data_IF_494330399636
#
_entry.id   IF_494330399636
#
_cell.length_a   1.000
_cell.length_b   1.000
_cell.length_c   1.000
_cell.angle_alpha   90.00
_cell.angle_beta   90.00
_cell.angle_gamma   90.00
#
_symmetry.space_group_name_H-M   'P 1'
#
loop_
_entity.id
_entity.type
_entity.pdbx_description
1 polymer ?
#
# COMPACT_ATOMS: atom_id res chain seq x y z
N UNK A 1 7.67 13.37 -21.90
CA UNK A 1 6.73 12.89 -21.69
C UNK A 1 5.73 13.94 -21.40
N UNK A 2 4.84 13.27 -21.53
CA UNK A 2 3.16 14.11 -21.44
C UNK A 2 3.04 14.33 -19.70
N UNK A 3 2.84 15.73 -19.33
CA UNK A 3 2.19 15.48 -18.08
C UNK A 3 1.43 14.68 -17.93
N UNK A 4 2.18 14.10 -16.26
CA UNK A 4 0.66 13.56 -15.92
C UNK A 4 -0.41 14.29 -15.63
N UNK A 5 -1.76 13.79 -15.82
CA UNK A 5 -3.04 14.57 -15.35
C UNK A 5 -3.43 13.90 -14.09
N UNK A 6 -4.37 14.63 -12.92
CA UNK A 6 -4.60 14.36 -11.63
C UNK A 6 -6.33 14.12 -12.02
N UNK A 7 -6.90 12.97 -11.65
CA UNK A 7 -8.49 13.02 -11.59
C UNK A 7 -8.79 12.39 -9.93
N UNK A 8 -8.74 13.51 -9.42
CA UNK A 8 -9.10 13.48 -7.66
C UNK A 8 -10.58 12.79 -7.72
N UNK A 9 -11.52 12.78 -9.02
CA UNK A 9 -12.78 12.13 -8.33
C UNK A 9 -12.75 10.75 -8.53
N UNK A 10 -11.17 10.17 -9.28
CA UNK A 10 -11.41 8.64 -9.08
C UNK A 10 -11.02 8.00 -8.45
N UNK A 11 -9.85 9.15 -7.36
CA UNK A 11 -8.78 8.76 -5.95
C UNK A 11 -9.15 7.81 -5.38
N UNK A 12 -10.58 7.83 -4.87
CA UNK A 12 -11.07 6.45 -3.56
C UNK A 12 -10.99 5.38 -4.35
N UNK A 13 -11.89 4.97 -5.59
CA UNK A 13 -11.91 4.39 -6.20
C UNK A 13 -10.73 3.60 -6.99
N UNK A 14 -9.98 4.41 -7.24
CA UNK A 14 -8.42 3.94 -7.92
C UNK A 14 -7.51 3.11 -7.04
N UNK A 15 -7.45 4.18 -6.03
CA UNK A 15 -6.22 4.37 -4.96
C UNK A 15 -6.87 4.24 -3.52
N UNK A 16 -8.01 3.87 -2.88
CA UNK A 16 -8.24 3.55 -1.68
C UNK A 16 -7.34 2.35 -0.97
N UNK A 17 -7.99 1.46 -1.58
CA UNK A 17 -7.53 -0.05 -1.15
C UNK A 17 -5.93 -0.32 -1.12
N UNK A 18 -5.19 0.25 -2.12
CA UNK A 18 -3.86 -0.06 -1.69
C UNK A 18 -3.04 1.31 -1.29
N UNK A 19 -3.70 2.50 -0.93
CA UNK A 19 -3.06 3.01 -0.32
C UNK A 19 -3.09 2.77 1.03
N UNK A 20 -4.39 2.12 1.36
CA UNK A 20 -5.07 1.66 2.81
C UNK A 20 -4.16 0.13 3.05
N UNK A 21 -3.95 -0.82 2.43
CA UNK A 21 -2.69 -2.24 2.50
C UNK A 21 -1.72 -1.71 2.89
N UNK A 22 -1.22 -0.35 2.12
CA UNK A 22 0.28 -0.25 2.60
C UNK A 22 0.28 0.45 3.83
N UNK A 23 -0.74 1.16 4.58
CA UNK A 23 -0.52 1.89 5.76
C UNK A 23 -0.65 1.09 7.07
N UNK A 24 -2.29 0.00 6.42
CA UNK A 24 -2.13 -1.20 8.07
C UNK A 24 -1.15 -1.82 8.02
N UNK A 25 -0.42 -2.32 6.65
CA UNK A 25 0.63 -2.98 7.36
C UNK A 25 1.77 -2.65 8.20
N UNK A 26 1.55 -0.74 8.08
CA UNK A 26 2.69 0.22 9.10
C UNK A 26 2.06 0.19 10.22
N UNK A 27 0.94 0.97 10.07
CA UNK A 27 0.36 1.53 11.85
C UNK A 27 -0.25 0.35 12.52
N UNK A 28 -0.53 -0.82 12.24
CA UNK A 28 -1.26 -2.29 12.88
C UNK A 28 -2.12 -1.52 13.28
N UNK A 29 -2.76 -0.66 13.00
CA UNK A 29 -4.38 -0.44 13.51
C UNK A 29 -5.56 -0.21 12.49
N UNK A 30 -6.30 -0.58 12.14
CA UNK A 30 -7.37 -0.23 11.02
C UNK A 30 -8.02 0.76 10.46
N UNK A 31 -8.60 1.84 11.97
CA UNK A 31 -8.85 3.17 12.16
C UNK A 31 -8.15 3.98 11.81
N UNK A 32 -7.03 3.96 12.39
CA UNK A 32 -5.71 5.13 12.26
C UNK A 32 -5.16 4.68 10.88
N UNK A 33 -5.52 3.73 10.10
CA UNK A 33 -4.68 3.42 8.74
C UNK A 33 -6.09 4.34 7.67
N UNK A 34 -7.64 4.03 7.65
CA UNK A 34 -8.42 4.63 7.66
C UNK A 34 -8.21 5.84 7.67
N UNK A 35 -7.87 6.65 8.61
CA UNK A 35 -8.02 8.06 8.82
C UNK A 35 -6.65 8.28 8.47
N UNK A 36 -5.80 7.85 8.38
CA UNK A 36 -4.43 8.76 7.07
C UNK A 36 -4.31 8.45 6.06
N UNK A 37 -5.19 7.28 5.07
CA UNK A 37 -5.67 7.39 3.95
C UNK A 37 -6.49 8.87 3.47
N UNK A 38 -7.43 9.02 3.70
CA UNK A 38 -8.54 10.28 4.06
C UNK A 38 -7.85 11.27 4.07
N UNK A 39 -7.13 11.63 5.24
CA UNK A 39 -5.92 12.79 5.48
C UNK A 39 -4.78 12.31 4.15
N UNK A 40 -4.30 11.96 3.44
CA UNK A 40 -3.89 11.89 2.11
C UNK A 40 -4.34 12.55 1.67
N UNK A 41 -5.60 11.95 1.01
CA UNK A 41 -6.22 12.26 0.01
C UNK A 41 -6.90 14.35 0.30
N UNK A 42 -7.37 14.48 1.53
CA UNK A 42 -7.57 15.67 1.87
C UNK A 42 -6.54 16.28 1.65
N UNK A 43 -5.05 16.06 2.06
CA UNK A 43 -4.04 17.29 1.64
C UNK A 43 -3.85 17.02 0.27
N UNK A 44 -3.93 15.86 -0.87
CA UNK A 44 -3.28 15.64 -1.98
C UNK A 44 -4.27 17.16 -2.59
N UNK A 45 -5.86 16.98 -2.62
CA UNK A 45 -6.82 17.82 -2.99
C UNK A 45 -6.21 19.34 -2.62
N UNK A 46 -5.58 19.33 -1.69
CA UNK A 46 -5.21 20.75 -1.46
C UNK A 46 -4.00 21.10 -1.75
N UNK A 47 -3.09 20.01 -2.26
CA UNK A 47 -1.75 20.34 -2.64
C UNK A 47 -1.79 19.96 -4.30
N UNK A 48 -3.10 20.07 -5.56
CA UNK A 48 -2.94 20.05 -7.14
C UNK A 48 -2.41 21.49 -7.45
N UNK A 49 -3.09 22.38 -7.03
CA UNK A 49 -2.05 23.40 -7.34
C UNK A 49 -1.05 23.13 -7.68
N UNK A 50 -0.13 22.52 -6.78
CA UNK A 50 1.21 22.57 -6.72
C UNK A 50 1.86 21.33 -7.51
N UNK A 51 1.03 20.35 -8.05
CA UNK A 51 1.68 19.06 -8.77
C UNK A 51 2.23 19.76 -10.05
N UNK A 52 3.30 19.19 -10.51
CA UNK A 52 4.45 19.77 -11.61
C UNK A 52 4.36 18.73 -12.70
N UNK A 53 3.32 17.02 -12.52
CA UNK A 53 3.67 16.43 -13.72
C UNK A 53 4.52 15.71 -13.66
N UNK A 54 5.90 15.71 -13.13
CA UNK A 54 6.50 15.00 -13.26
C UNK A 54 6.36 13.65 -12.55
N UNK A 55 5.65 12.96 -11.68
CA UNK A 55 5.54 11.50 -11.41
C UNK A 55 4.10 11.24 -11.75
N UNK A 56 3.70 10.03 -11.61
CA UNK A 56 2.58 9.49 -11.55
C UNK A 56 1.87 9.54 -10.15
N UNK A 57 0.37 9.97 -10.77
CA UNK A 57 -0.55 10.66 -9.59
C UNK A 57 -0.87 9.33 -8.86
N UNK A 58 -0.40 8.38 -8.95
CA UNK A 58 -0.30 7.17 -7.60
C UNK A 58 1.01 7.46 -7.21
N UNK A 59 1.90 7.66 -7.51
CA UNK A 59 3.02 7.80 -6.60
C UNK A 59 3.40 9.06 -5.94
N UNK A 60 2.27 10.32 -6.30
CA UNK A 60 2.28 11.34 -5.72
C UNK A 60 1.75 11.39 -4.46
N UNK A 61 0.47 10.91 -4.54
CA UNK A 61 -0.34 10.28 -3.45
C UNK A 61 0.48 9.51 -2.64
N UNK A 62 1.30 8.37 -3.28
CA UNK A 62 2.19 7.77 -2.12
C UNK A 62 3.20 8.55 -1.48
N UNK A 63 3.31 9.75 -1.74
CA UNK A 63 4.34 10.52 -1.44
C UNK A 63 3.88 11.07 -0.31
N UNK A 64 2.99 11.83 -0.28
CA UNK A 64 1.74 12.42 0.50
C UNK A 64 1.60 11.53 1.95
N UNK A 65 0.95 9.93 1.32
CA UNK A 65 1.00 9.33 2.44
C UNK A 65 1.83 8.57 3.39
N UNK A 66 3.30 8.53 3.07
CA UNK A 66 4.27 8.62 3.52
C UNK A 66 4.41 9.80 4.91
N UNK A 67 4.14 11.04 4.28
CA UNK A 67 4.35 12.10 5.05
C UNK A 67 3.54 12.10 6.33
N UNK A 68 2.19 11.63 5.92
CA UNK A 68 1.11 11.24 6.69
C UNK A 68 1.25 10.26 7.86
N UNK A 69 1.89 8.70 7.25
CA UNK A 69 2.53 8.35 8.36
C UNK A 69 3.71 8.48 9.39
N UNK A 70 4.78 9.39 8.92
CA UNK A 70 5.59 9.81 9.38
C UNK A 70 5.41 11.24 10.61
N UNK A 71 4.23 11.61 10.37
CA UNK A 71 3.43 12.64 11.15
C UNK A 71 2.34 12.17 12.18
N UNK A 72 1.70 11.09 11.85
CA UNK A 72 1.33 9.82 12.97
C UNK A 72 2.21 9.84 14.08
N UNK A 73 3.91 9.13 13.12
CA UNK A 73 4.46 8.64 14.42
C UNK A 73 4.91 9.39 15.30
N UNK A 74 5.13 10.79 14.82
CA UNK A 74 5.87 11.91 15.21
C UNK A 74 5.08 12.54 16.46
N UNK A 75 3.75 12.27 16.13
CA UNK A 75 2.58 13.38 17.18
C UNK A 75 2.51 12.42 18.32
N UNK A 76 2.52 10.66 18.23
CA UNK A 76 2.95 9.27 18.89
C UNK A 76 3.66 9.72 20.18
N UNK A 77 5.06 10.07 19.30
CA UNK A 77 6.26 10.03 20.19
C UNK A 77 6.84 11.19 20.94
N UNK A 78 5.67 12.05 20.55
CA UNK A 78 5.97 13.40 21.29
C UNK A 78 5.82 13.72 22.98
N UNK A 79 6.34 13.85 23.15
CA UNK A 79 6.08 14.02 24.99
C UNK A 79 4.43 14.71 25.23
N UNK A 80 3.99 15.25 24.43
CA UNK A 80 2.65 15.53 24.62
C UNK A 80 1.58 14.48 24.15
N UNK A 81 1.70 13.83 22.95
CA UNK A 81 0.93 12.58 22.37
C UNK A 81 1.16 11.20 23.39
N UNK A 82 2.39 11.21 24.30
CA UNK A 82 2.16 10.40 24.94
C UNK A 82 1.00 10.31 25.90
N UNK A 83 0.74 11.90 26.42
CA UNK A 83 -0.41 11.75 27.46
C UNK A 83 -2.19 11.65 26.96
N UNK A 84 -1.95 11.59 25.55
CA UNK A 84 -3.26 11.80 24.65
C UNK A 84 -3.74 10.56 24.25
N UNK A 85 -2.68 9.61 23.99
CA UNK A 85 -2.97 8.01 23.73
C UNK A 85 -2.93 6.82 25.08
N UNK A 86 -2.54 7.83 26.21
CA UNK A 86 -2.77 7.11 27.38
C UNK A 86 -4.34 6.83 28.21
N UNK A 87 -5.12 8.24 27.66
CA UNK A 87 -6.49 8.65 27.61
C UNK A 87 -7.31 7.82 26.49
N UNK A 88 -7.05 7.14 25.42
CA UNK A 88 -7.57 6.97 24.70
C UNK A 88 -7.61 4.83 24.95
N UNK A 89 -6.33 4.35 25.22
CA UNK A 89 -6.11 3.21 25.63
C UNK A 89 -7.00 2.93 26.59
N UNK A 90 -7.64 3.49 27.32
CA UNK A 90 -8.69 3.54 28.70
C UNK A 90 -10.15 2.76 28.55
N UNK A 91 -10.63 3.40 27.62
CA UNK A 91 -12.40 3.21 27.25
C UNK A 91 -11.94 1.84 26.38
N UNK A 92 -12.48 0.96 26.53
CA UNK A 92 -13.46 -0.14 26.40
C UNK A 92 -12.75 -2.07 25.44
N UNK A 93 -13.03 -2.35 26.70
CA UNK A 93 -13.01 -3.64 26.41
C UNK A 93 -14.01 -4.04 25.75
N UNK A 94 -13.87 -5.19 24.93
CA UNK A 94 -14.35 -6.25 24.21
C UNK A 94 -15.85 -6.19 24.28
N UNK A 95 -16.40 -6.53 22.89
CA UNK A 95 -16.94 -7.49 22.13
C UNK A 95 -17.38 -7.30 20.97
N UNK A 96 -17.27 -8.67 20.30
CA UNK A 96 -17.63 -9.20 19.19
C UNK A 96 -17.35 -8.56 17.86
N UNK A 97 -16.56 -9.93 17.32
CA UNK A 97 -16.67 -10.67 16.57
C UNK A 97 -17.55 -9.95 14.83
N UNK A 98 -17.33 -10.37 13.88
CA UNK A 98 -18.06 -10.41 12.70
C UNK A 98 -18.20 -9.57 11.58
N UNK A 99 -17.52 -8.63 10.99
CA UNK A 99 -17.85 -7.89 9.40
C UNK A 99 -17.10 -8.07 9.00
N UNK A 100 -16.83 -9.41 7.88
CA UNK A 100 -16.03 -9.67 6.78
C UNK A 100 -17.06 -9.76 6.03
N UNK A 101 -18.06 -8.63 5.69
CA UNK A 101 -19.20 -8.63 4.60
C UNK A 101 -18.50 -8.09 3.40
N UNK A 102 -17.85 -9.05 2.69
CA UNK A 102 -17.73 -8.78 0.86
C UNK A 102 -19.08 -7.99 0.70
N UNK A 103 -18.86 -6.67 0.27
CA UNK A 103 -19.74 -6.12 -1.03
C UNK A 103 -18.92 -6.14 -2.16
N UNK A 104 -19.08 -7.97 -2.48
CA UNK A 104 -19.60 -7.61 -4.25
C UNK A 104 -20.51 -6.89 -4.61
N UNK A 105 -19.87 -6.00 -5.55
CA UNK A 105 -20.55 -5.24 -6.35
C UNK A 105 -20.57 -5.87 -7.74
N UNK A 106 -22.11 -6.09 -7.83
CA UNK A 106 -22.53 -6.82 -9.34
C UNK A 106 -21.74 -5.93 -10.72
N UNK A 107 -20.16 -6.98 -11.56
CA UNK A 107 -19.82 -6.95 -12.57
C UNK A 107 -19.84 -8.23 -13.19
N UNK A 108 -20.98 -8.89 -13.78
CA UNK A 108 -21.13 -10.40 -14.57
C UNK A 108 -19.38 -10.96 -15.12
N UNK A 109 -18.60 -11.10 -14.28
CA UNK A 109 -17.18 -11.69 -14.72
C UNK A 109 -17.13 -13.38 -13.95
N UNK A 110 -17.69 -14.15 -14.82
CA UNK A 110 -17.67 -15.52 -14.41
C UNK A 110 -16.96 -15.58 -13.23
N UNK A 111 -17.83 -16.54 -12.38
CA UNK A 111 -18.04 -16.97 -11.17
C UNK A 111 -16.49 -18.20 -11.09
N UNK A 112 -16.65 -18.80 -11.59
CA UNK A 112 -15.40 -19.65 -12.33
C UNK A 112 -13.77 -18.93 -12.52
N UNK A 113 -13.92 -18.05 -12.92
CA UNK A 113 -12.84 -16.88 -13.31
C UNK A 113 -12.31 -16.22 -11.56
N UNK A 114 -13.32 -15.24 -11.17
CA UNK A 114 -13.00 -14.73 -9.66
C UNK A 114 -12.29 -15.86 -8.60
N UNK A 115 -12.81 -17.28 -9.25
CA UNK A 115 -12.19 -18.44 -7.87
C UNK A 115 -11.30 -18.39 -8.35
N UNK A 116 -10.77 -19.28 -9.68
CA UNK A 116 -9.19 -19.25 -9.88
C UNK A 116 -8.08 -17.79 -9.73
N UNK A 117 -9.19 -17.00 -9.85
CA UNK A 117 -7.97 -15.39 -9.57
C UNK A 117 -7.36 -15.65 -7.43
N UNK A 118 -8.54 -15.52 -7.09
CA UNK A 118 -8.71 -16.17 -5.63
C UNK A 118 -7.86 -17.08 -5.38
N UNK A 119 -7.29 -18.37 -5.56
CA UNK A 119 -6.06 -19.92 -6.06
C UNK A 119 -4.87 -18.87 -6.22
N UNK A 120 -4.78 -18.12 -7.32
CA UNK A 120 -3.42 -17.79 -7.78
C UNK A 120 -3.23 -16.78 -7.09
N UNK A 121 -3.90 -15.68 -6.63
CA UNK A 121 -3.52 -14.59 -5.50
C UNK A 121 -3.15 -15.07 -4.33
N UNK A 122 -3.36 -16.57 -3.79
CA UNK A 122 -2.80 -16.83 -2.78
C UNK A 122 -1.62 -17.64 -2.52
N UNK A 123 -1.64 -18.17 -3.85
CA UNK A 123 -0.13 -18.61 -4.24
C UNK A 123 0.63 -17.90 -4.24
N UNK A 124 0.61 -16.47 -4.72
CA UNK A 124 1.16 -15.63 -5.20
C UNK A 124 1.90 -15.19 -3.76
N UNK A 125 0.91 -14.54 -2.68
CA UNK A 125 1.25 -14.07 -1.69
C UNK A 125 2.30 -15.12 -1.11
N UNK A 126 1.95 -16.51 -0.69
CA UNK A 126 2.76 -17.80 -0.09
C UNK A 126 3.85 -17.47 -0.81
N UNK A 127 3.95 -17.35 -2.27
CA UNK A 127 5.65 -17.68 -2.59
C UNK A 127 6.38 -15.72 -2.32
N UNK A 128 5.75 -14.78 -2.60
CA UNK A 128 6.17 -13.32 -2.02
C UNK A 128 6.63 -13.90 -0.46
N UNK A 129 5.67 -14.72 0.22
CA UNK A 129 6.41 -14.15 2.01
C UNK A 129 7.38 -15.36 1.84
N UNK A 130 7.84 -16.50 1.44
CA UNK A 130 9.01 -16.86 1.31
C UNK A 130 10.38 -16.71 0.60
N UNK A 131 10.42 -15.46 -0.28
CA UNK A 131 11.09 -14.65 -0.85
C UNK A 131 11.77 -14.06 0.32
N UNK A 132 13.40 -12.93 0.37
CA UNK A 132 13.85 -12.46 1.00
C UNK A 132 13.13 -11.29 1.19
N UNK A 133 13.04 -10.69 2.23
CA UNK A 133 12.11 -9.75 2.56
C UNK A 133 12.60 -8.60 1.51
N UNK A 134 13.85 -7.99 1.89
CA UNK A 134 14.12 -6.92 0.83
C UNK A 134 13.66 -7.54 -0.60
N UNK A 135 13.65 -8.16 -1.14
CA UNK A 135 13.18 -8.96 -2.27
C UNK A 135 11.65 -8.67 -2.87
N UNK A 136 10.97 -9.62 -1.51
CA UNK A 136 9.34 -9.29 -1.38
C UNK A 136 9.18 -7.53 -1.63
N UNK A 137 9.91 -6.81 -0.72
CA UNK A 137 9.22 -5.37 -0.60
C UNK A 137 9.50 -4.19 -1.75
N UNK A 138 10.36 -4.69 -2.21
CA UNK A 138 10.82 -3.82 -3.71
C UNK A 138 10.05 -4.77 -5.15
N UNK A 139 9.37 -5.75 -5.04
CA UNK A 139 8.91 -6.20 -5.70
C UNK A 139 7.51 -6.15 -5.71
N UNK A 140 6.60 -6.01 -4.31
CA UNK A 140 5.63 -5.38 -4.41
C UNK A 140 5.79 -3.76 -4.49
N UNK A 141 6.56 -2.43 -3.74
CA UNK A 141 6.79 -1.56 -4.14
C UNK A 141 6.44 -0.99 -5.70
N UNK A 142 7.56 -1.73 -6.77
CA UNK A 142 7.52 -1.71 -7.89
C UNK A 142 5.99 -2.19 -8.65
N UNK A 143 5.77 -3.49 -8.43
CA UNK A 143 4.51 -4.01 -9.02
C UNK A 143 3.05 -4.44 -8.41
N UNK A 144 3.33 -4.54 -7.26
CA UNK A 144 1.90 -4.51 -6.34
C UNK A 144 1.35 -2.61 -6.06
N UNK A 145 2.52 -2.28 -6.19
CA UNK A 145 2.40 -0.33 -5.56
C UNK A 145 2.31 0.60 -6.32
N UNK A 146 3.34 0.18 -7.62
CA UNK A 146 3.05 0.53 -8.78
C UNK A 146 3.83 1.52 -8.64
N UNK A 147 5.12 2.14 -7.63
CA UNK A 147 5.92 3.23 -7.61
C UNK A 147 7.23 3.44 -8.21
N UNK A 148 7.70 4.50 -8.74
CA UNK A 148 8.42 4.67 -9.55
C UNK A 148 9.80 4.28 -8.80
N UNK A 149 10.68 4.04 -9.85
CA UNK A 149 12.02 3.48 -9.49
C UNK A 149 13.18 4.62 -8.49
N UNK A 150 12.83 5.75 -8.88
CA UNK A 150 13.38 6.83 -8.24
C UNK A 150 12.62 6.97 -6.54
N UNK A 151 11.66 6.57 -6.01
CA UNK A 151 11.03 7.16 -5.14
C UNK A 151 11.16 5.73 -4.24
N UNK A 152 11.26 4.32 -4.80
CA UNK A 152 11.93 2.89 -4.34
C UNK A 152 13.19 2.95 -4.22
N UNK A 153 14.33 3.76 -5.03
CA UNK A 153 15.64 4.10 -4.47
C UNK A 153 15.73 5.14 -3.10
N UNK A 154 15.03 5.94 -3.23
CA UNK A 154 15.24 6.73 -2.25
C UNK A 154 14.74 5.91 -1.13
N UNK A 155 13.59 5.38 -0.82
CA UNK A 155 13.01 5.02 0.65
C UNK A 155 14.15 3.55 1.12
N UNK A 156 14.46 2.60 0.34
CA UNK A 156 15.31 1.72 0.14
C UNK A 156 16.77 2.16 0.44
N UNK A 157 17.49 3.20 0.19
CA UNK A 157 18.93 3.24 0.21
C UNK A 157 19.46 2.87 -0.68
N UNK A 158 19.08 2.42 -2.12
CA UNK A 158 19.30 1.60 -3.05
C UNK A 158 19.39 2.46 -4.63
N UNK A 159 20.37 2.05 -5.26
CA UNK A 159 20.97 2.14 -6.52
C UNK A 159 20.09 1.70 -7.80
N UNK A 160 19.46 2.67 -8.85
CA UNK A 160 18.61 2.44 -9.84
C UNK A 160 19.20 0.66 -10.53
N UNK A 161 20.62 0.69 -10.68
CA UNK A 161 21.35 -0.84 -10.95
C UNK A 161 20.96 -1.51 -10.10
N UNK A 162 20.88 -1.39 -8.76
CA UNK A 162 20.97 -2.61 -7.74
C UNK A 162 19.41 -2.66 -7.32
N UNK A 163 18.38 -1.93 -7.98
CA UNK A 163 17.05 -2.45 -7.71
C UNK A 163 16.51 -3.24 -8.83
N UNK A 164 17.29 -2.58 -10.52
CA UNK A 164 16.90 -3.68 -11.18
C UNK A 164 17.23 -4.91 -10.59
N UNK A 165 18.80 -5.50 -10.38
CA UNK A 165 18.84 -6.91 -10.17
C UNK A 165 17.99 -7.51 -9.08
N UNK A 166 17.45 -6.74 -7.88
CA UNK A 166 16.43 -7.29 -6.87
C UNK A 166 15.36 -7.58 -7.52
N UNK A 167 14.57 -6.51 -8.54
CA UNK A 167 13.36 -6.78 -9.13
C UNK A 167 13.14 -8.28 -9.95
N UNK A 168 14.55 -8.47 -10.89
CA UNK A 168 14.76 -9.46 -11.40
C UNK A 168 14.91 -10.76 -11.38
N UNK A 169 15.61 -10.71 -9.37
CA UNK A 169 15.79 -12.33 -8.87
C UNK A 169 14.49 -12.50 -7.85
N UNK A 170 13.83 -10.83 -7.47
CA UNK A 170 12.33 -11.33 -7.04
C UNK A 170 11.68 -11.97 -8.01
N UNK A 171 11.50 -11.56 -9.45
CA UNK A 171 10.68 -12.24 -10.34
C UNK A 171 11.11 -13.98 -10.38
N UNK A 172 12.53 -13.80 -10.81
CA UNK A 172 12.89 -15.68 -11.10
C UNK A 172 12.58 -16.33 -9.41
N UNK A 173 12.96 -15.99 -8.28
CA UNK A 173 12.42 -16.42 -7.26
C UNK A 173 10.97 -16.97 -6.98
N UNK A 174 10.12 -16.13 -7.34
CA UNK A 174 8.64 -16.37 -7.19
C UNK A 174 7.86 -16.95 -8.61
N UNK A 175 8.69 -16.82 -10.01
CA UNK A 175 8.25 -17.45 -11.24
C UNK A 175 8.85 -19.33 -10.78
N UNK A 176 10.09 -19.43 -9.97
CA UNK A 176 10.74 -21.07 -9.58
C UNK A 176 9.33 -21.45 -8.16
N UNK A 177 9.07 -20.77 -7.25
CA UNK A 177 8.61 -21.37 -6.47
C UNK A 177 6.79 -21.12 -6.85
N UNK A 178 6.24 -20.67 -7.72
CA UNK A 178 4.95 -20.96 -8.67
C UNK A 178 5.24 -21.87 -9.13
N UNK A 179 6.14 -22.12 -9.68
CA UNK A 179 6.16 -23.80 -10.37
C UNK A 179 6.68 -24.89 -9.90
N UNK A 180 6.24 -24.66 -8.88
CA UNK A 180 6.98 -25.91 -7.54
C UNK A 180 5.48 -26.10 -6.59
N UNK A 181 4.54 -25.26 -6.75
CA UNK A 181 3.30 -25.08 -5.87
C UNK A 181 2.12 -25.24 -6.46
N UNK A 182 2.10 -24.84 -8.12
CA UNK A 182 0.99 -24.56 -8.89
C UNK A 182 1.27 -24.99 -10.02
N UNK A 183 2.48 -25.67 -10.85
CA UNK A 183 2.30 -27.02 -11.75
C UNK A 183 2.99 -28.05 -11.12
#
# INVERSE_FOLDING_TARGET
MLPHELHPEQWVQHHADILFNYTVARVSDEEIAQDIVQDTFLAALKAIPNFKGEATERTWLFAILKRKIIDHYRKINSSKGKAEVRMQFSSEEDENKDWISLKATEEDKNAHEVMENEELGIAIQNCLSKLPQKQAQVFTMKTIEGLDTETICNELGLTPSNLWVIIHRARTGLADCLKQNWF
#
